data_IF_459026636639
#
_entry.id   IF_459026636639
#
_cell.length_a   1.000
_cell.length_b   1.000
_cell.length_c   1.000
_cell.angle_alpha   90.00
_cell.angle_beta   90.00
_cell.angle_gamma   90.00
#
_symmetry.space_group_name_H-M   'P 1'
#
loop_
_entity.id
_entity.type
_entity.pdbx_description
1 polymer ?
#
# COMPACT_ATOMS: atom_id res chain seq x y z
N UNK A 1 -0.63 4.11 -38.35
CA UNK A 1 -1.84 3.27 -37.37
C UNK A 1 -1.17 2.96 -35.92
N UNK A 2 0.47 2.74 -36.30
CA UNK A 2 1.02 2.20 -35.24
C UNK A 2 0.93 3.00 -34.08
N UNK A 3 1.48 4.36 -34.00
CA UNK A 3 1.92 4.49 -33.02
C UNK A 3 0.35 5.23 -31.99
N UNK A 4 -0.44 4.58 -32.47
CA UNK A 4 -1.93 5.13 -31.25
C UNK A 4 -2.16 4.04 -30.47
N UNK A 5 -1.81 2.87 -31.13
CA UNK A 5 -1.57 1.84 -30.19
C UNK A 5 -0.31 1.66 -28.99
N UNK A 6 0.66 1.89 -29.01
CA UNK A 6 1.55 2.42 -28.44
C UNK A 6 1.33 3.14 -27.25
N UNK A 7 0.47 4.41 -27.49
CA UNK A 7 0.24 5.31 -26.59
C UNK A 7 -1.61 4.67 -25.77
N UNK A 8 -1.64 3.61 -26.36
CA UNK A 8 -2.99 2.79 -25.91
C UNK A 8 -2.63 2.15 -24.11
N UNK A 9 -1.61 1.24 -24.82
CA UNK A 9 -0.90 0.24 -24.34
C UNK A 9 -0.04 1.12 -22.85
N UNK A 10 1.19 1.99 -22.89
CA UNK A 10 1.79 2.94 -22.36
C UNK A 10 0.66 3.35 -21.16
N UNK A 11 -0.73 4.19 -21.47
CA UNK A 11 -1.72 4.53 -20.79
C UNK A 11 -2.38 2.98 -19.88
N UNK A 12 -2.50 2.05 -20.20
CA UNK A 12 -3.04 1.02 -19.60
C UNK A 12 -1.93 0.49 -18.48
N UNK A 13 -0.69 0.29 -18.91
CA UNK A 13 0.10 0.44 -17.98
C UNK A 13 0.67 1.65 -16.84
N UNK A 14 0.25 2.13 -16.77
CA UNK A 14 0.56 3.13 -16.11
C UNK A 14 -1.05 3.53 -15.48
N UNK A 15 -1.79 3.41 -15.46
CA UNK A 15 -3.11 2.83 -14.63
C UNK A 15 -2.88 1.86 -13.91
N UNK A 16 -2.48 0.89 -14.45
CA UNK A 16 -2.09 -0.84 -14.05
C UNK A 16 -1.29 -0.56 -12.27
N UNK A 17 -0.24 0.73 -12.65
CA UNK A 17 1.27 0.93 -11.71
C UNK A 17 0.01 1.95 -10.78
N UNK A 18 -0.52 2.87 -10.93
CA UNK A 18 -1.60 3.98 -10.43
C UNK A 18 -2.24 2.85 -9.25
N UNK A 19 -3.16 1.77 -10.16
CA UNK A 19 -4.13 1.37 -9.26
C UNK A 19 -3.33 -0.22 -8.28
N UNK A 20 -2.24 -0.14 -8.68
CA UNK A 20 -1.12 -1.04 -7.76
C UNK A 20 -0.78 -0.20 -6.56
N UNK A 21 -0.19 1.23 -6.74
CA UNK A 21 0.03 2.10 -6.22
C UNK A 21 -1.15 2.20 -4.82
N UNK A 22 -2.41 2.48 -5.33
CA UNK A 22 -3.60 2.99 -4.67
C UNK A 22 -3.92 1.32 -3.34
N UNK A 23 -3.70 -0.03 -4.20
CA UNK A 23 -3.94 -1.06 -3.21
C UNK A 23 -2.67 -1.16 -2.38
N UNK A 24 -1.64 -0.61 -2.39
CA UNK A 24 -0.63 -0.86 -1.11
C UNK A 24 -1.11 0.42 -0.29
N UNK A 25 -1.44 1.40 -0.51
CA UNK A 25 -1.96 2.35 0.29
C UNK A 25 -2.89 1.80 1.03
N UNK A 26 -3.72 1.25 0.47
CA UNK A 26 -5.02 0.63 1.54
C UNK A 26 -4.73 -0.54 2.20
N UNK A 27 -3.55 -0.98 1.65
CA UNK A 27 -3.22 -2.53 3.00
C UNK A 27 -2.63 -2.07 4.02
N UNK A 28 -1.88 -0.53 3.13
CA UNK A 28 -1.01 0.06 5.37
C UNK A 28 -2.32 0.54 5.61
N UNK A 29 -3.54 1.14 5.31
CA UNK A 29 -4.19 1.80 5.86
C UNK A 29 -5.31 1.00 6.62
N UNK A 30 -5.51 -0.13 6.25
CA UNK A 30 -6.11 -1.75 7.17
C UNK A 30 -4.78 -2.22 8.23
N UNK A 31 -4.04 -2.32 7.70
CA UNK A 31 -2.79 -2.78 8.85
C UNK A 31 -2.89 -1.82 9.79
N UNK A 32 -2.69 -0.73 9.85
CA UNK A 32 -2.62 0.43 11.33
C UNK A 32 -4.51 0.41 11.27
N UNK A 33 -5.32 0.20 10.91
CA UNK A 33 -6.71 0.07 11.34
C UNK A 33 -6.76 -0.79 12.70
N UNK A 34 -6.30 -2.07 11.81
CA UNK A 34 -6.33 -3.30 13.15
C UNK A 34 -5.14 -3.35 14.43
N UNK A 35 -3.66 -2.90 13.89
CA UNK A 35 -3.45 -2.12 14.67
C UNK A 35 -3.42 -1.44 16.07
N UNK A 36 -4.39 -0.58 15.86
CA UNK A 36 -5.24 0.08 16.55
C UNK A 36 -5.88 -0.04 17.31
N UNK A 37 -6.68 -1.03 16.46
CA UNK A 37 -7.94 -1.65 16.99
C UNK A 37 -7.73 -2.82 18.04
N UNK A 38 -6.71 -3.65 18.19
CA UNK A 38 -5.57 -4.59 18.82
C UNK A 38 -4.90 -3.87 20.25
N UNK A 39 -4.48 -2.65 19.99
CA UNK A 39 -4.07 -1.94 20.96
C UNK A 39 -4.84 -1.77 22.10
N UNK A 40 -6.15 -1.13 21.81
CA UNK A 40 -7.08 -0.51 22.65
C UNK A 40 -6.52 0.34 22.87
N UNK A 41 -6.19 0.79 24.85
CA UNK A 41 -5.41 2.36 25.02
C UNK A 41 -3.50 1.59 24.95
N UNK A 42 -3.50 0.67 24.47
CA UNK A 42 -1.90 0.69 24.37
C UNK A 42 -0.97 1.21 23.04
N UNK A 43 0.16 1.29 23.19
CA UNK A 43 0.76 1.34 22.02
C UNK A 43 0.50 0.81 21.00
N UNK A 44 0.12 1.48 19.81
CA UNK A 44 -0.14 1.03 18.64
C UNK A 44 2.06 0.47 18.28
N UNK A 45 1.36 -1.17 17.43
CA UNK A 45 2.45 -1.66 17.16
C UNK A 45 1.90 -1.97 15.74
N UNK A 46 2.70 -1.48 14.22
CA UNK A 46 2.71 -1.83 13.15
C UNK A 46 4.00 -1.87 11.91
N UNK A 47 4.20 -2.94 11.79
CA UNK A 47 5.59 -3.05 11.02
C UNK A 47 5.28 -3.29 9.44
N UNK A 48 6.35 -2.99 8.27
CA UNK A 48 6.34 -3.13 7.33
C UNK A 48 5.45 -4.18 6.62
N UNK A 49 5.74 -5.81 7.32
CA UNK A 49 5.58 -6.56 7.46
C UNK A 49 3.53 -7.09 7.52
N UNK A 50 3.64 -6.18 8.53
CA UNK A 50 1.96 -6.08 8.07
C UNK A 50 1.03 -5.48 6.89
N UNK A 51 1.92 -4.46 6.58
CA UNK A 51 1.57 -4.14 5.03
C UNK A 51 1.87 -5.27 4.44
N UNK A 52 2.75 -5.60 3.99
CA UNK A 52 3.14 -6.92 2.77
C UNK A 52 2.29 -7.77 3.05
N UNK A 53 1.77 -8.62 4.27
CA UNK A 53 0.86 -9.49 4.58
C UNK A 53 -0.39 -9.18 4.14
N UNK A 54 -0.83 -8.29 4.17
CA UNK A 54 -2.08 -7.76 3.95
C UNK A 54 -2.26 -7.66 2.38
N UNK A 55 -1.18 -6.85 1.51
CA UNK A 55 -0.99 -6.64 0.52
C UNK A 55 -1.51 -8.14 -0.04
N UNK A 56 -0.70 -8.96 -0.02
CA UNK A 56 -0.42 -10.26 -0.57
C UNK A 56 -1.96 -11.13 -0.09
N UNK A 57 -2.62 -11.21 1.14
CA UNK A 57 -4.24 -11.69 1.57
C UNK A 57 -4.76 -11.05 0.50
N UNK A 58 -5.33 -10.12 0.58
CA UNK A 58 -6.03 -9.29 0.24
C UNK A 58 -6.12 -8.61 -1.61
N UNK A 59 -5.17 -8.79 -1.54
CA UNK A 59 -4.99 -7.69 -3.44
C UNK A 59 -3.79 -8.70 -3.97
N UNK A 60 -3.51 -9.97 -3.70
CA UNK A 60 -2.88 -10.74 -4.11
C UNK A 60 -1.32 -9.84 -5.08
N UNK A 61 -0.40 -8.83 -4.09
CA UNK A 61 0.40 -8.49 -4.61
C UNK A 61 1.67 -8.26 -3.66
N UNK A 62 2.88 -9.18 -4.10
CA UNK A 62 4.02 -9.19 -3.76
C UNK A 62 4.54 -7.50 -3.59
N UNK A 63 4.42 -7.11 -2.12
CA UNK A 63 5.44 -5.73 -2.41
C UNK A 63 6.33 -5.67 -1.63
N UNK A 64 7.52 -5.51 -2.40
CA UNK A 64 8.87 -5.22 -1.49
C UNK A 64 9.10 -4.92 -0.11
N UNK A 65 9.98 -4.73 0.37
CA UNK A 65 10.00 -4.17 2.15
C UNK A 65 10.36 -2.57 2.34
N UNK A 66 10.87 -2.36 0.90
CA UNK A 66 11.10 -0.89 1.11
C UNK A 66 10.25 0.22 1.16
N UNK A 67 9.24 -0.22 0.07
CA UNK A 67 7.87 -0.03 -0.58
C UNK A 67 6.69 -0.33 0.74
N UNK A 68 7.25 -1.13 1.25
CA UNK A 68 6.25 -1.04 2.47
C UNK A 68 6.28 -0.05 3.52
N UNK A 69 7.62 0.08 3.63
CA UNK A 69 8.05 0.95 4.93
C UNK A 69 7.63 2.53 4.81
N UNK A 70 8.02 2.86 3.58
CA UNK A 70 7.92 4.22 2.92
C UNK A 70 6.55 4.39 2.76
N UNK A 71 5.30 3.43 2.60
CA UNK A 71 4.49 3.89 2.33
C UNK A 71 3.75 3.86 4.03
N UNK A 72 4.65 2.98 4.83
CA UNK A 72 4.25 2.82 6.03
C UNK A 72 4.41 4.33 7.14
N UNK A 73 5.33 4.92 6.31
CA UNK A 73 5.98 5.90 7.40
C UNK A 73 5.05 7.28 7.13
N UNK A 74 4.91 7.10 5.45
CA UNK A 74 4.03 8.23 5.38
C UNK A 74 2.43 8.18 5.66
N UNK A 75 1.81 6.88 5.88
CA UNK A 75 0.34 6.46 6.80
C UNK A 75 0.57 7.27 8.04
N UNK A 76 1.33 6.83 8.95
CA UNK A 76 1.75 7.09 9.98
C UNK A 76 2.06 8.19 10.23
N UNK A 77 3.03 8.87 10.12
CA UNK A 77 2.90 10.82 9.83
C UNK A 77 1.64 11.08 9.41
N UNK A 78 0.75 11.02 8.01
CA UNK A 78 -0.60 11.28 7.68
C UNK A 78 -1.79 11.42 8.82
N UNK A 79 -1.68 10.33 9.88
CA UNK A 79 -2.57 10.29 11.37
C UNK A 79 -1.86 10.03 12.30
N UNK A 80 -1.15 11.24 12.11
CA UNK A 80 0.00 11.65 13.89
C UNK A 80 0.52 11.04 14.72
N UNK A 81 1.31 9.64 14.21
CA UNK A 81 1.67 8.73 14.52
C UNK A 81 3.15 9.32 14.41
N UNK A 82 3.75 9.90 13.87
CA UNK A 82 5.38 9.99 13.44
C UNK A 82 5.68 10.94 14.14
#
# INVERSE_FOLDING_TARGET
>A
MIRRRGRQAERAARRAAEHDAARVVTAADWAITLAVRSAGTGPVRVTPADVRRWAAEHFLLDVPEDLAADVLADRLRLRGYG
#
